data_IF_380679275915
#
_entry.id   IF_380679275915
#
_cell.length_a   1.000
_cell.length_b   1.000
_cell.length_c   1.000
_cell.angle_alpha   90.00
_cell.angle_beta   90.00
_cell.angle_gamma   90.00
#
_symmetry.space_group_name_H-M   'P 1'
#
loop_
_entity.id
_entity.type
_entity.pdbx_description
1 polymer ?
#
# COMPACT_ATOMS: atom_id res chain seq x y z
N UNK A 1 -4.73 30.45 -4.42
CA UNK A 1 -4.12 28.79 -3.95
C UNK A 1 -5.17 28.09 -4.64
N UNK A 2 -4.49 27.08 -5.35
CA UNK A 2 -5.43 25.51 -6.40
C UNK A 2 -6.49 25.01 -5.33
N UNK A 3 -7.46 24.85 -5.46
CA UNK A 3 -8.70 23.92 -4.74
C UNK A 3 -7.97 22.80 -4.21
N UNK A 4 -7.84 22.08 -3.13
CA UNK A 4 -7.29 20.55 -2.85
C UNK A 4 -8.28 19.81 -3.77
N UNK A 5 -6.98 18.87 -4.12
CA UNK A 5 -7.75 17.75 -5.07
C UNK A 5 -8.97 16.85 -4.11
N UNK A 6 -9.57 16.75 -4.40
CA UNK A 6 -10.86 15.45 -3.70
C UNK A 6 -10.57 14.24 -4.34
N UNK A 7 -9.99 13.22 -3.80
CA UNK A 7 -10.08 11.59 -3.60
C UNK A 7 -11.66 11.32 -4.82
N UNK A 8 -11.63 10.56 -6.05
CA UNK A 8 -12.21 9.96 -6.59
C UNK A 8 -12.34 8.58 -6.24
N UNK A 9 -12.92 8.60 -5.15
CA UNK A 9 -12.62 6.82 -5.18
C UNK A 9 -13.90 6.17 -5.77
N UNK A 10 -13.31 4.91 -6.38
CA UNK A 10 -13.85 4.32 -7.10
C UNK A 10 -13.70 4.20 -9.09
N UNK A 11 -12.79 5.28 -9.04
CA UNK A 11 -12.21 5.54 -10.48
C UNK A 11 -10.74 5.54 -10.77
N UNK A 12 -10.07 6.51 -9.80
CA UNK A 12 -8.64 6.53 -9.59
C UNK A 12 -7.96 7.14 -8.50
N UNK A 13 -8.06 6.54 -7.61
CA UNK A 13 -7.95 6.58 -5.94
C UNK A 13 -6.52 4.85 -5.58
N UNK A 14 -5.76 5.57 -4.58
CA UNK A 14 -4.88 4.07 -4.04
C UNK A 14 -5.67 3.01 -3.96
N UNK A 15 -7.05 3.12 -3.10
CA UNK A 15 -8.13 2.56 -2.67
C UNK A 15 -8.16 1.55 -4.02
N UNK A 16 -8.51 1.87 -5.44
CA UNK A 16 -8.29 1.35 -6.45
C UNK A 16 -7.59 0.18 -7.31
N UNK A 17 -6.45 0.36 -6.38
CA UNK A 17 -5.23 0.07 -6.87
C UNK A 17 -5.63 -1.36 -6.89
N UNK A 18 -5.39 -1.97 -5.86
CA UNK A 18 -5.57 -3.69 -5.43
C UNK A 18 -7.09 -4.78 -6.14
N UNK A 19 -7.90 -3.83 -5.88
CA UNK A 19 -9.01 -4.27 -6.85
C UNK A 19 -8.18 -4.28 -8.68
N UNK A 20 -7.79 -3.29 -9.20
CA UNK A 20 -7.62 -3.48 -10.93
C UNK A 20 -6.40 -4.65 -11.09
N UNK A 21 -5.43 -4.66 -9.84
CA UNK A 21 -4.83 -5.88 -10.01
C UNK A 21 -5.21 -7.17 -9.87
N UNK A 22 -6.39 -7.17 -8.64
CA UNK A 22 -7.30 -8.58 -8.37
C UNK A 22 -7.80 -9.03 -9.77
N UNK A 23 -8.60 -7.90 -10.82
CA UNK A 23 -9.41 -7.98 -11.80
C UNK A 23 -8.07 -8.11 -12.86
N UNK A 24 -6.75 -7.96 -13.07
CA UNK A 24 -5.47 -8.15 -13.85
C UNK A 24 -5.33 -9.66 -13.80
N UNK A 25 -5.66 -10.04 -12.84
CA UNK A 25 -5.33 -11.51 -12.05
C UNK A 25 -6.42 -12.20 -12.62
N UNK A 26 -7.31 -11.77 -13.78
CA UNK A 26 -8.26 -12.64 -14.13
C UNK A 26 -9.19 -13.11 -12.25
N UNK A 27 -9.45 -12.80 -11.51
CA UNK A 27 -10.42 -12.89 -10.13
C UNK A 27 -11.20 -12.54 -10.60
N UNK A 28 -12.44 -13.18 -10.55
CA UNK A 28 -13.29 -12.85 -10.27
C UNK A 28 -14.50 -12.29 -9.54
N UNK A 29 -15.37 -10.74 -9.40
CA UNK A 29 -15.55 -10.08 -8.99
C UNK A 29 -15.05 -9.08 -8.32
N UNK A 30 -14.01 -8.35 -8.88
CA UNK A 30 -13.14 -7.50 -8.83
C UNK A 30 -13.16 -6.32 -10.46
N UNK A 31 -13.05 -5.51 -9.97
CA UNK A 31 -13.26 -4.42 -11.07
C UNK A 31 -11.93 -3.49 -11.42
N UNK A 32 -11.62 -3.91 -12.56
CA UNK A 32 -10.38 -2.51 -13.05
C UNK A 32 -10.48 -1.49 -13.42
N UNK A 33 -10.61 -0.03 -12.57
CA UNK A 33 -11.07 1.20 -13.08
C UNK A 33 -9.46 2.21 -13.25
N UNK A 34 -8.13 1.13 -13.52
CA UNK A 34 -7.48 1.59 -14.11
C UNK A 34 -6.74 0.77 -15.18
N UNK A 35 -7.65 0.05 -15.73
CA UNK A 35 -6.43 -0.74 -16.98
C UNK A 35 -6.11 -1.17 -17.25
N UNK A 36 -5.23 -2.28 -16.21
CA UNK A 36 -4.26 -3.10 -16.02
C UNK A 36 -3.92 -4.02 -16.99
N UNK A 37 -2.80 -4.25 -18.04
CA UNK A 37 -2.55 -5.34 -18.53
C UNK A 37 -3.51 -6.66 -18.18
N UNK A 38 -3.45 -8.03 -18.55
CA UNK A 38 -3.60 -9.37 -17.96
C UNK A 38 -2.33 -9.95 -17.38
N UNK A 39 -2.20 -10.20 -16.46
CA UNK A 39 -1.16 -11.37 -15.57
C UNK A 39 -1.88 -12.12 -14.45
N UNK A 40 -0.91 -13.34 -14.76
CA UNK A 40 -0.83 -14.22 -13.95
C UNK A 40 -0.28 -13.68 -12.22
N UNK A 41 0.86 -12.97 -11.82
CA UNK A 41 1.51 -11.77 -11.04
C UNK A 41 1.87 -10.72 -11.42
N UNK A 42 1.64 -10.20 -9.82
CA UNK A 42 2.01 -9.05 -9.79
C UNK A 42 2.75 -8.73 -9.07
N UNK A 43 3.73 -7.44 -8.62
CA UNK A 43 4.76 -7.12 -7.44
C UNK A 43 4.32 -5.72 -7.57
N UNK A 44 3.78 -4.87 -6.38
CA UNK A 44 3.09 -3.95 -5.92
C UNK A 44 4.16 -3.02 -4.77
N UNK A 45 5.22 -2.80 -5.51
CA UNK A 45 6.48 -1.97 -5.28
C UNK A 45 5.61 -0.40 -4.55
N UNK A 46 5.36 0.13 -3.14
CA UNK A 46 4.95 1.00 -2.54
C UNK A 46 5.94 1.76 -2.26
N UNK A 47 6.56 2.93 -3.04
CA UNK A 47 7.64 4.10 -2.37
C UNK A 47 6.68 5.39 -1.29
N UNK A 48 7.11 4.88 0.20
CA UNK A 48 6.62 6.05 0.44
C UNK A 48 6.89 7.55 0.50
N UNK A 49 6.27 8.85 0.32
CA UNK A 49 6.79 9.81 0.20
C UNK A 49 6.85 10.04 -0.78
N UNK A 50 7.40 9.24 -1.97
CA UNK A 50 6.98 9.44 -3.31
C UNK A 50 5.67 9.84 -4.05
N UNK A 51 5.39 11.09 -4.20
CA UNK A 51 4.27 11.26 -5.34
C UNK A 51 4.76 12.05 -6.45
N UNK A 52 3.84 11.74 -7.63
CA UNK A 52 3.55 12.48 -8.86
C UNK A 52 4.07 14.02 -9.36
N UNK A 53 4.16 14.86 -7.91
CA UNK A 53 5.09 16.14 -8.10
C UNK A 53 6.24 16.01 -8.03
N UNK A 54 6.69 14.82 -6.74
CA UNK A 54 7.91 14.93 -6.56
C UNK A 54 8.39 14.65 -7.38
N UNK A 55 8.15 13.25 -8.25
CA UNK A 55 8.51 12.77 -9.29
C UNK A 55 9.18 13.84 -10.47
N UNK A 56 8.05 14.05 -10.36
CA UNK A 56 8.13 15.24 -12.07
C UNK A 56 9.25 16.29 -11.37
N UNK A 57 9.54 16.63 -10.47
CA UNK A 57 10.40 17.65 -10.38
C UNK A 57 12.09 17.18 -9.87
N UNK A 58 12.03 15.56 -9.89
CA UNK A 58 13.23 14.98 -10.17
C UNK A 58 13.51 13.93 -10.85
N UNK A 59 13.40 13.95 -12.21
CA UNK A 59 13.22 13.41 -13.27
C UNK A 59 14.92 13.38 -13.62
N UNK A 60 15.71 13.97 -13.22
CA UNK A 60 17.44 13.71 -13.32
C UNK A 60 17.87 12.88 -12.59
N UNK A 61 17.19 12.71 -11.24
CA UNK A 61 18.21 12.04 -9.97
C UNK A 61 17.36 10.73 -10.41
N UNK A 62 16.32 10.30 -11.08
CA UNK A 62 15.88 9.18 -10.91
C UNK A 62 15.22 8.65 -12.75
N UNK A 63 16.22 8.78 -13.24
CA UNK A 63 16.23 7.97 -14.69
C UNK A 63 15.30 7.09 -14.91
N UNK A 64 15.51 6.26 -14.56
CA UNK A 64 14.79 5.01 -14.71
C UNK A 64 13.35 5.25 -14.50
N UNK A 65 12.53 5.62 -13.07
CA UNK A 65 11.22 6.09 -13.43
C UNK A 65 10.98 7.30 -14.24
N UNK A 66 11.83 7.96 -14.62
CA UNK A 66 11.54 8.67 -15.68
C UNK A 66 11.40 8.11 -17.15
N UNK A 67 12.32 7.26 -17.07
CA UNK A 67 11.65 6.13 -18.48
C UNK A 67 10.39 5.61 -18.32
N UNK A 68 10.10 4.99 -17.29
CA UNK A 68 8.56 4.97 -17.03
C UNK A 68 7.31 5.83 -17.60
N UNK A 69 7.60 6.73 -16.81
CA UNK A 69 6.59 7.70 -16.76
C UNK A 69 6.61 8.31 -18.42
N UNK A 70 7.79 7.97 -19.57
CA UNK A 70 7.87 8.58 -21.03
C UNK A 70 7.00 7.37 -21.76
N UNK A 71 6.41 6.27 -20.99
CA UNK A 71 5.65 5.38 -21.97
C UNK A 71 4.40 5.86 -21.03
N UNK A 72 3.33 5.46 -22.26
CA UNK A 72 1.94 5.48 -22.21
C UNK A 72 1.13 4.51 -21.10
N UNK A 73 2.04 3.91 -20.56
CA UNK A 73 1.68 2.92 -19.48
C UNK A 73 1.53 3.59 -18.18
N UNK A 74 2.06 4.67 -17.82
CA UNK A 74 1.52 5.51 -16.43
C UNK A 74 0.66 6.04 -16.16
N UNK A 75 -0.67 5.92 -14.87
CA UNK A 75 -1.56 6.30 -14.89
C UNK A 75 -1.35 7.51 -13.17
N UNK A 76 -2.27 8.20 -13.27
CA UNK A 76 -1.92 8.83 -11.56
C UNK A 76 -3.00 8.82 -10.63
N UNK A 77 -2.87 8.07 -10.11
CA UNK A 77 -3.86 7.94 -8.93
C UNK A 77 -4.08 8.56 -7.57
N UNK A 78 -4.69 9.25 -7.03
CA UNK A 78 -4.97 10.12 -5.66
C UNK A 78 -4.70 9.20 -4.59
N UNK A 79 -3.96 9.89 -3.53
CA UNK A 79 -4.23 8.99 -2.11
C UNK A 79 -5.43 9.60 -1.61
N UNK A 80 -5.94 8.84 -0.36
CA UNK A 80 -6.66 9.69 0.35
C UNK A 80 -6.58 10.94 1.22
N UNK A 81 -7.52 11.66 1.66
CA UNK A 81 -7.30 12.98 2.45
C UNK A 81 -7.72 12.40 4.20
N UNK A 82 -6.81 12.37 5.08
CA UNK A 82 -5.60 13.08 4.93
C UNK A 82 -4.85 11.81 4.30
N UNK A 83 -3.46 12.43 3.52
CA UNK A 83 -2.53 12.18 2.60
C UNK A 83 -1.68 11.19 4.00
N UNK A 84 -1.62 10.83 4.84
CA UNK A 84 -0.55 10.06 5.97
C UNK A 84 -0.57 8.40 5.16
N UNK A 85 0.47 7.90 5.64
CA UNK A 85 0.72 6.51 5.44
C UNK A 85 -0.34 5.52 6.18
N UNK A 86 -0.95 5.70 7.49
CA UNK A 86 -1.57 5.27 7.94
C UNK A 86 -2.99 5.08 7.28
N UNK A 87 -3.39 6.02 6.61
CA UNK A 87 -4.31 6.16 5.81
C UNK A 87 -4.18 5.33 4.60
N UNK A 88 -3.69 5.99 3.90
CA UNK A 88 -3.29 5.41 2.47
C UNK A 88 -2.73 3.65 2.53
N UNK A 89 -2.21 3.30 3.11
CA UNK A 89 -1.95 1.78 3.15
C UNK A 89 -3.14 0.89 3.77
N UNK A 90 -3.78 1.41 4.80
CA UNK A 90 -5.36 0.68 4.79
C UNK A 90 -6.03 1.00 3.97
N UNK A 91 -6.12 2.06 2.47
CA UNK A 91 -7.29 2.43 1.82
C UNK A 91 -6.58 1.33 0.62
N UNK A 92 -5.35 1.52 0.50
CA UNK A 92 -5.00 0.30 -0.23
C UNK A 92 -5.39 -1.20 -0.53
N UNK A 93 -5.25 -1.57 1.10
CA UNK A 93 -5.22 -3.00 1.67
C UNK A 93 -6.91 -3.32 1.71
N UNK A 94 -7.16 -2.39 1.86
CA UNK A 94 -9.39 -2.46 2.25
C UNK A 94 -10.06 -2.49 0.53
N UNK A 95 -9.07 -1.52 -0.07
CA UNK A 95 -10.22 -1.07 -0.88
C UNK A 95 -11.38 -0.44 -0.53
N UNK A 96 -11.18 0.57 0.15
CA UNK A 96 -12.07 1.34 1.12
C UNK A 96 -11.26 2.40 1.26
N UNK A 97 -12.28 3.60 1.13
CA UNK A 97 -12.27 5.12 1.66
C UNK A 97 -11.98 5.32 2.93
N UNK A 98 -11.25 6.16 4.12
CA UNK A 98 -11.04 6.34 5.25
C UNK A 98 -12.25 6.15 5.95
N UNK A 99 -13.25 6.87 5.67
CA UNK A 99 -14.46 6.89 6.57
C UNK A 99 -15.31 5.91 6.47
N UNK A 100 -15.14 4.31 5.88
CA UNK A 100 -15.60 3.10 5.88
C UNK A 100 -14.23 1.93 6.73
N UNK A 101 -12.95 2.23 6.00
CA UNK A 101 -12.04 1.07 7.04
C UNK A 101 -11.56 2.30 8.22
N UNK A 102 -11.99 3.24 8.83
CA UNK A 102 -11.98 3.70 10.31
C UNK A 102 -10.63 4.49 10.57
N UNK A 103 -9.60 4.29 9.40
CA UNK A 103 -8.27 4.63 10.30
C UNK A 103 -8.00 5.70 9.41
N UNK A 104 -8.52 7.29 9.80
CA UNK A 104 -8.89 8.39 9.87
C UNK A 104 -7.35 9.33 9.58
N UNK A 105 -6.07 9.00 9.99
CA UNK A 105 -5.02 9.46 9.99
C UNK A 105 -4.31 8.75 10.46
N UNK A 106 -2.95 9.03 10.82
CA UNK A 106 -1.51 8.38 12.07
C UNK A 106 -2.05 8.55 12.96
N UNK A 107 -3.15 9.46 13.41
CA UNK A 107 -3.27 9.48 15.06
C UNK A 107 -5.12 10.24 14.94
N UNK A 108 -5.65 9.32 15.65
CA UNK A 108 -7.25 9.58 15.29
C UNK A 108 -8.03 9.27 16.93
N UNK A 109 -8.97 9.46 16.93
CA UNK A 109 -10.01 8.71 18.05
C UNK A 109 -10.01 7.12 18.29
N UNK A 110 -9.63 6.50 18.91
CA UNK A 110 -10.08 5.39 18.91
C UNK A 110 -11.15 4.60 18.85
N UNK A 111 -11.92 3.69 18.55
CA UNK A 111 -13.13 3.91 18.24
C UNK A 111 -13.59 2.62 19.41
N UNK A 112 -12.36 1.76 20.63
CA UNK A 112 -12.62 0.68 21.00
C UNK A 112 -13.58 1.55 22.57
N UNK A 113 -12.14 2.28 23.13
CA UNK A 113 -12.43 3.18 23.96
C UNK A 113 -12.28 4.60 23.98
N UNK A 114 -12.25 5.41 23.18
CA UNK A 114 -12.96 6.90 22.27
C UNK A 114 -11.60 7.76 23.20
N UNK A 115 -10.48 6.97 23.43
CA UNK A 115 -8.97 7.76 23.73
C UNK A 115 -8.62 8.12 22.49
N UNK A 116 -7.00 8.63 22.71
CA UNK A 116 -6.47 9.06 21.13
C UNK A 116 -5.49 7.31 20.96
N UNK A 117 -5.40 7.00 19.53
CA UNK A 117 -4.89 5.72 18.96
C UNK A 117 -3.70 6.56 17.84
N UNK A 118 -2.77 6.43 18.05
CA UNK A 118 -1.52 6.56 16.96
C UNK A 118 -1.25 5.18 16.47
N UNK A 119 -1.99 5.58 15.33
CA UNK A 119 -1.49 4.30 14.26
C UNK A 119 0.19 3.89 13.47
N UNK A 120 0.72 4.32 14.12
CA UNK A 120 2.31 3.92 14.19
C UNK A 120 3.00 3.47 14.94
N UNK A 121 2.68 4.05 16.03
CA UNK A 121 3.13 3.12 17.40
C UNK A 121 2.11 2.04 18.04
N UNK A 122 0.67 2.42 17.65
CA UNK A 122 -0.44 1.39 18.46
C UNK A 122 -0.47 1.64 19.72
N UNK A 123 -1.59 0.54 20.19
CA UNK A 123 -1.79 0.58 21.81
C UNK A 123 -1.38 -1.04 22.42
N UNK A 124 -0.70 -1.11 23.21
CA UNK A 124 -0.74 -2.33 23.65
C UNK A 124 -1.67 -3.27 24.12
N UNK A 125 -1.77 -4.88 23.57
CA UNK A 125 -2.74 -5.31 23.31
C UNK A 125 -4.33 -5.25 22.62
N UNK A 126 -4.32 -3.90 21.94
CA UNK A 126 -5.31 -3.42 21.54
C UNK A 126 -5.64 -4.57 19.79
N UNK A 127 -6.62 -5.04 19.59
CA UNK A 127 -6.79 -5.60 18.15
C UNK A 127 -6.90 -4.81 17.23
N UNK A 128 -6.33 -4.73 16.33
CA UNK A 128 -6.26 -4.36 14.82
C UNK A 128 -7.82 -4.43 13.91
N UNK A 129 -8.11 -5.72 14.48
CA UNK A 129 -9.76 -6.52 14.10
C UNK A 129 -10.97 -5.18 14.87
N UNK A 130 -10.56 -4.91 16.41
CA UNK A 130 -11.43 -4.05 17.15
C UNK A 130 -11.33 -2.87 16.17
N UNK A 131 -10.68 -1.97 15.84
CA UNK A 131 -9.96 -0.71 15.13
C UNK A 131 -10.64 -0.92 13.83
N UNK A 132 -10.36 -1.77 12.89
CA UNK A 132 -10.70 -1.71 11.57
C UNK A 132 -11.36 -3.08 11.21
N UNK A 133 -12.49 -3.88 11.36
CA UNK A 133 -13.62 -4.70 10.88
C UNK A 133 -13.42 -5.16 9.98
N UNK A 134 -13.45 -4.22 8.78
CA UNK A 134 -13.65 -4.90 7.71
C UNK A 134 -12.78 -6.02 6.96
N UNK A 135 -12.79 -6.67 6.30
CA UNK A 135 -12.29 -7.46 5.41
C UNK A 135 -10.98 -6.67 4.35
N UNK A 136 -9.98 -7.16 4.27
CA UNK A 136 -8.79 -6.50 3.56
C UNK A 136 -9.12 -6.99 1.93
N UNK A 137 -8.54 -6.38 1.05
CA UNK A 137 -8.10 -7.16 -0.57
C UNK A 137 -7.63 -8.15 -0.15
N UNK A 138 -6.42 -8.12 0.68
CA UNK A 138 -5.69 -9.67 0.80
C UNK A 138 -6.42 -10.61 1.26
N UNK A 139 -7.31 -10.51 2.91
CA UNK A 139 -7.86 -11.70 3.04
C UNK A 139 -9.04 -12.34 2.01
N UNK A 140 -9.77 -10.89 1.45
CA UNK A 140 -10.84 -11.34 0.24
C UNK A 140 -9.73 -12.72 -0.80
N UNK A 141 -8.27 -12.11 -1.39
CA UNK A 141 -7.99 -12.32 -2.53
C UNK A 141 -7.20 -14.04 -1.92
N UNK A 142 -6.80 -14.21 -0.84
CA UNK A 142 -6.22 -15.16 0.05
C UNK A 142 -7.64 -16.17 -0.35
N UNK A 143 -8.76 -16.00 0.45
CA UNK A 143 -9.93 -16.93 -0.07
C UNK A 143 -9.94 -17.37 -1.25
N UNK A 144 -9.83 -16.44 -2.50
CA UNK A 144 -9.76 -16.86 -3.97
C UNK A 144 -8.76 -17.60 -4.64
N UNK A 145 -7.59 -18.19 -3.65
CA UNK A 145 -6.42 -18.91 -3.97
C UNK A 145 -5.30 -18.28 -4.70
N UNK A 146 -5.23 -16.53 -4.04
CA UNK A 146 -3.90 -15.82 -5.20
C UNK A 146 -3.04 -15.62 -3.62
N UNK A 147 -2.01 -16.14 -3.97
CA UNK A 147 -0.61 -16.56 -3.03
C UNK A 147 -0.47 -14.98 -2.60
N UNK A 148 -0.38 -14.69 -1.70
CA UNK A 148 -0.29 -13.03 -0.93
C UNK A 148 1.34 -13.16 -0.03
N UNK A 149 2.09 -12.42 -0.83
CA UNK A 149 3.24 -11.81 -0.21
C UNK A 149 3.12 -10.72 0.34
N UNK A 150 3.94 -10.18 1.44
CA UNK A 150 4.44 -8.65 1.97
C UNK A 150 5.81 -8.90 2.39
N UNK A 151 6.66 -7.84 1.54
CA UNK A 151 7.94 -7.88 1.74
C UNK A 151 8.65 -6.38 2.74
N UNK A 152 8.46 -6.44 3.62
CA UNK A 152 8.19 -4.97 4.36
C UNK A 152 9.79 -4.97 5.13
N UNK A 153 10.23 -4.08 5.70
CA UNK A 153 10.88 -3.79 7.26
C UNK A 153 10.22 -5.01 8.29
N UNK A 154 11.60 -5.57 8.98
CA UNK A 154 11.12 -6.25 10.07
C UNK A 154 10.17 -5.65 11.23
N UNK A 155 10.47 -4.32 11.61
CA UNK A 155 9.79 -3.91 12.59
C UNK A 155 8.16 -3.34 12.14
N UNK A 156 7.75 -3.98 11.39
CA UNK A 156 6.37 -3.81 10.87
C UNK A 156 5.27 -5.16 11.02
N UNK A 157 6.40 -5.99 11.21
CA UNK A 157 5.89 -7.59 11.63
C UNK A 157 4.67 -7.59 12.32
N UNK A 158 3.43 -7.82 12.49
CA UNK A 158 2.36 -8.14 13.61
C UNK A 158 2.06 -6.74 14.22
N UNK A 159 2.26 -5.62 13.38
CA UNK A 159 2.15 -4.13 14.02
C UNK A 159 0.39 -4.16 13.46
N UNK A 160 -0.34 -3.22 14.42
CA UNK A 160 -1.65 -3.23 14.40
C UNK A 160 -2.10 -2.44 12.95
N UNK A 161 -0.73 -1.55 12.86
CA UNK A 161 -1.22 -1.01 11.26
C UNK A 161 -1.22 -2.34 10.41
N UNK A 162 -0.29 -2.90 10.04
CA UNK A 162 -0.07 -4.08 9.54
C UNK A 162 -1.38 -5.18 9.17
N UNK A 163 -1.73 -5.21 10.62
CA UNK A 163 -2.98 -5.94 10.46
C UNK A 163 -3.87 -5.69 10.22
N UNK A 164 -4.64 -4.23 10.40
CA UNK A 164 -5.35 -3.23 9.90
C UNK A 164 -5.77 -3.27 8.13
N UNK A 165 -4.23 -3.07 7.65
CA UNK A 165 -4.01 -2.88 6.03
C UNK A 165 -3.91 -4.36 5.34
N UNK A 166 -3.08 -5.23 5.92
CA UNK A 166 -2.57 -6.49 4.82
C UNK A 166 -2.42 -8.17 5.49
N UNK A 167 -3.58 -7.85 6.20
CA UNK A 167 -4.17 -8.94 6.69
C UNK A 167 -4.21 -10.48 5.33
N UNK A 168 -3.56 -11.65 5.82
CA UNK A 168 -3.31 -12.93 5.32
C UNK A 168 -1.95 -12.76 4.36
N UNK A 169 -1.42 -11.46 4.01
CA UNK A 169 -0.19 -11.74 3.24
C UNK A 169 1.18 -12.29 4.17
N UNK A 170 1.80 -13.14 3.58
CA UNK A 170 2.70 -13.94 4.39
C UNK A 170 3.98 -13.02 4.12
N UNK A 171 4.32 -12.11 5.24
CA UNK A 171 5.31 -11.08 6.15
C UNK A 171 6.32 -12.12 5.65
N UNK A 172 7.39 -11.21 4.98
CA UNK A 172 9.12 -11.18 5.01
C UNK A 172 9.36 -10.44 5.44
N UNK A 173 9.87 -10.56 7.16
CA UNK A 173 10.17 -9.38 7.37
C UNK A 173 12.25 -9.04 6.98
N UNK A 174 12.18 -8.27 6.61
CA UNK A 174 13.29 -7.42 6.01
C UNK A 174 14.31 -6.72 7.50
N UNK A 175 14.92 -7.69 8.04
CA UNK A 175 15.97 -6.72 8.91
C UNK A 175 16.93 -5.74 8.53
N UNK A 176 17.46 -5.79 7.87
CA UNK A 176 18.22 -4.95 6.99
C UNK A 176 17.68 -4.01 5.56
N UNK A 177 17.27 -2.91 6.04
CA UNK A 177 16.39 -2.37 4.87
C UNK A 177 17.59 -1.81 4.09
N UNK A 178 18.52 -2.19 3.93
CA UNK A 178 19.76 -1.82 2.78
C UNK A 178 20.01 -3.01 1.66
N UNK A 179 19.54 -3.88 2.63
CA UNK A 179 20.01 -5.54 1.90
C UNK A 179 19.00 -5.77 0.44
N UNK A 180 19.40 -5.08 -0.11
CA UNK A 180 18.62 -4.83 -1.86
C UNK A 180 18.47 -6.29 -2.31
N UNK A 181 19.66 -7.21 -2.12
CA UNK A 181 19.81 -8.15 -2.77
C UNK A 181 18.19 -9.07 -2.27
N UNK A 182 18.92 -9.47 -0.98
CA UNK A 182 17.66 -10.12 0.02
C UNK A 182 15.87 -10.29 -0.20
N UNK A 183 15.97 -8.56 -0.34
CA UNK A 183 14.83 -8.19 -0.89
C UNK A 183 13.94 -8.13 -1.56
N UNK A 184 14.95 -8.24 -3.13
CA UNK A 184 14.67 -8.85 -4.22
C UNK A 184 14.30 -10.19 -4.47
N UNK A 185 15.28 -11.20 -3.79
CA UNK A 185 15.16 -12.56 -3.59
C UNK A 185 13.91 -12.81 -3.44
N UNK A 186 13.23 -12.53 -1.72
CA UNK A 186 12.23 -12.87 -1.12
C UNK A 186 10.98 -11.94 -1.97
N UNK A 187 11.14 -10.90 -3.18
CA UNK A 187 10.03 -10.63 -3.95
C UNK A 187 9.94 -11.76 -5.23
N UNK A 188 10.69 -11.83 -5.70
CA UNK A 188 11.12 -12.53 -6.62
C UNK A 188 10.27 -14.41 -6.53
N UNK A 189 10.74 -14.21 -5.33
CA UNK A 189 10.32 -16.20 -4.69
C UNK A 189 8.37 -15.93 -4.21
N UNK A 190 8.35 -14.51 -3.62
CA UNK A 190 6.75 -14.67 -3.58
C UNK A 190 6.12 -14.16 -4.82
N UNK A 191 6.23 -13.62 -5.99
CA UNK A 191 6.19 -13.37 -7.19
C UNK A 191 5.96 -14.99 -8.06
N UNK A 192 7.15 -15.95 -7.82
CA UNK A 192 6.80 -16.97 -8.64
C UNK A 192 6.12 -18.08 -7.70
N UNK A 193 5.42 -18.03 -6.60
CA UNK A 193 4.55 -18.73 -5.37
C UNK A 193 3.35 -19.12 -6.36
N UNK A 194 3.10 -20.05 -6.37
CA UNK A 194 1.41 -20.16 -6.74
C UNK A 194 0.87 -20.42 -8.07
N UNK A 195 -0.06 -20.42 -8.28
CA UNK A 195 -0.38 -20.25 -9.60
C UNK A 195 -0.77 -19.08 -9.97
N UNK A 196 -1.28 -17.77 -9.25
CA UNK A 196 -1.44 -16.34 -8.86
C UNK A 196 -1.02 -16.05 -8.10
N UNK A 197 -0.23 -14.75 -7.77
CA UNK A 197 0.34 -14.29 -7.00
C UNK A 197 0.46 -12.63 -6.86
N UNK A 198 0.62 -11.82 -6.19
CA UNK A 198 0.51 -10.70 -5.60
C UNK A 198 1.56 -10.27 -4.52
N UNK A 199 2.82 -9.57 -4.62
CA UNK A 199 3.28 -9.75 -3.72
C UNK A 199 3.77 -7.63 -3.12
N UNK A 200 3.19 -7.61 -2.06
CA UNK A 200 3.46 -6.16 -1.37
C UNK A 200 5.00 -5.96 -1.35
N UNK A 201 5.77 -4.52 -2.12
CA UNK A 201 7.22 -4.21 -1.43
C UNK A 201 6.93 -3.13 -0.83
N UNK A 202 7.28 -2.58 0.36
CA UNK A 202 7.70 -1.52 1.09
C UNK A 202 8.99 -1.07 0.88
N UNK A 203 8.84 0.03 0.30
CA UNK A 203 10.28 0.88 0.25
C UNK A 203 9.86 2.67 1.26
N UNK A 204 10.43 3.15 2.63
CA UNK A 204 10.32 3.90 3.38
C UNK A 204 11.46 4.76 3.12
N UNK A 205 12.30 4.59 2.71
CA UNK A 205 13.96 5.98 2.75
C UNK A 205 13.43 6.90 2.39
N UNK A 206 12.78 6.99 1.58
CA UNK A 206 12.36 8.27 0.69
C UNK A 206 11.56 9.37 1.65
N UNK A 207 10.36 9.13 2.66
CA UNK A 207 9.64 9.40 3.01
C UNK A 207 10.51 9.60 4.83
N UNK A 208 11.12 9.06 5.22
CA UNK A 208 12.02 8.69 6.40
C UNK A 208 13.27 9.84 6.30
N UNK A 209 13.82 9.90 5.06
CA UNK A 209 14.91 10.93 4.38
C UNK A 209 14.38 12.57 4.82
N UNK A 210 12.94 12.96 3.92
CA UNK A 210 12.72 13.91 3.63
C UNK A 210 11.52 14.40 5.15
N UNK A 211 10.98 12.97 6.21
CA UNK A 211 10.65 14.17 7.48
C UNK A 211 12.08 14.80 8.65
N UNK A 212 13.50 14.02 7.84
CA UNK A 212 14.32 14.93 8.46
C UNK A 212 14.99 16.27 7.95
N UNK A 213 15.06 15.77 6.39
CA UNK A 213 16.24 16.79 5.82
C UNK A 213 15.26 17.90 4.90
N UNK A 214 13.83 17.12 4.62
CA UNK A 214 13.05 18.59 3.91
C UNK A 214 13.31 17.37 2.24
N UNK A 215 12.47 18.38 1.61
CA UNK A 215 12.30 17.93 -0.23
C UNK A 215 13.04 18.83 -0.94
N UNK A 216 14.24 18.96 -0.56
CA UNK A 216 15.02 19.72 -1.67
C UNK A 216 15.79 19.04 -2.66
#
# INVERSE_FOLDING_TARGET
MEAPLVPAYGESTLADVVPALAASLGIDGWSDALGLPASDRWVLLLVDGLGAHNLAAALEEAPFLASLLAEDASTTVTSGAPSTTATSITSLGTALPPGQHGIAGYAFRNPVDGGYLNALTWADGLSALDVQPRLTSFERLSRQGVTLTSVSPARFAGTGLTECALRCARFHPVPDEDDHPARIQWTVDGAASGDSSLVYLYERSLDHTGHGMGWQ
#
